data_IF_209932012240
#
_entry.id   IF_209932012240
#
_cell.length_a   1.000
_cell.length_b   1.000
_cell.length_c   1.000
_cell.angle_alpha   90.00
_cell.angle_beta   90.00
_cell.angle_gamma   90.00
#
_symmetry.space_group_name_H-M   'P 1'
#
loop_
_entity.id
_entity.type
_entity.pdbx_description
1 polymer ?
#
# COMPACT_ATOMS: atom_id res chain seq x y z
N UNK A 1 1.66 -0.05 3.66
CA UNK A 1 2.10 -0.33 2.68
C UNK A 1 3.05 -1.58 2.23
N UNK A 2 2.27 -3.02 2.43
CA UNK A 2 3.86 -3.81 3.09
C UNK A 2 4.78 -4.15 1.66
N UNK A 3 4.65 -3.44 0.57
CA UNK A 3 6.02 -3.66 -0.29
C UNK A 3 6.98 -2.83 -0.12
N UNK A 4 6.88 -2.11 0.76
CA UNK A 4 8.30 -1.32 1.26
C UNK A 4 9.09 -2.04 1.30
N UNK A 5 10.66 -0.82 0.91
CA UNK A 5 11.81 -1.51 1.09
C UNK A 5 12.86 -1.55 2.27
N UNK A 6 12.65 -2.17 3.89
CA UNK A 6 12.31 -3.23 4.03
C UNK A 6 10.45 -2.81 4.34
N UNK A 7 9.88 -3.78 4.48
CA UNK A 7 8.39 -3.90 4.42
C UNK A 7 8.53 -3.77 6.48
N UNK A 8 7.74 -2.70 6.78
CA UNK A 8 7.64 -2.12 7.90
C UNK A 8 6.37 -3.63 8.81
N UNK A 9 5.33 -3.79 8.43
CA UNK A 9 4.67 -5.21 8.92
C UNK A 9 5.63 -6.27 8.74
N UNK A 10 6.36 -6.27 7.79
CA UNK A 10 6.72 -7.72 7.71
C UNK A 10 8.58 -8.03 8.72
N UNK A 11 8.62 -6.63 8.96
CA UNK A 11 9.87 -6.44 10.11
C UNK A 11 9.18 -6.78 11.43
N UNK A 12 8.17 -6.17 11.79
CA UNK A 12 7.12 -5.80 13.08
C UNK A 12 6.43 -7.99 13.62
N UNK A 13 6.21 -8.22 12.51
CA UNK A 13 5.98 -9.92 12.85
C UNK A 13 6.78 -10.55 12.55
N UNK A 14 8.36 -10.28 11.67
CA UNK A 14 8.87 -11.12 11.65
C UNK A 14 8.99 -12.20 10.46
N UNK A 15 7.94 -11.47 9.46
CA UNK A 15 7.64 -13.15 8.32
C UNK A 15 8.17 -11.85 6.85
N UNK A 16 8.64 -12.52 5.67
CA UNK A 16 9.47 -12.41 5.01
C UNK A 16 8.52 -11.69 3.83
N UNK A 17 8.76 -10.77 3.04
CA UNK A 17 7.88 -9.95 2.07
C UNK A 17 7.42 -10.92 1.07
N UNK A 18 7.66 -11.44 0.41
CA UNK A 18 6.91 -13.06 0.11
C UNK A 18 5.91 -13.67 0.39
N UNK A 19 6.38 -14.27 1.44
CA UNK A 19 4.96 -15.21 2.27
C UNK A 19 3.76 -13.79 3.05
N UNK A 20 4.34 -13.11 3.41
CA UNK A 20 2.87 -11.88 3.31
C UNK A 20 2.10 -11.29 2.27
N UNK A 21 2.82 -11.77 1.38
CA UNK A 21 2.18 -11.38 0.37
C UNK A 21 1.33 -12.83 -0.21
N UNK A 22 1.38 -13.59 0.09
CA UNK A 22 0.81 -15.09 -0.32
C UNK A 22 0.00 -15.08 0.59
N UNK A 23 -0.19 -14.42 1.99
CA UNK A 23 -1.29 -14.63 2.95
C UNK A 23 -2.34 -13.06 2.48
N UNK A 24 -1.79 -11.87 2.23
CA UNK A 24 -2.45 -10.68 2.00
C UNK A 24 -3.37 -11.00 0.39
N UNK A 25 -3.08 -11.40 -0.19
CA UNK A 25 -3.71 -11.93 -1.66
C UNK A 25 -4.22 -13.63 -1.70
N UNK A 26 -4.62 -14.27 -0.66
CA UNK A 26 -5.62 -15.07 -0.26
C UNK A 26 -4.88 -16.53 -0.93
N UNK A 27 -3.59 -16.82 -1.23
CA UNK A 27 -3.06 -17.55 -1.56
C UNK A 27 -2.70 -18.72 -0.53
N UNK A 28 -2.57 -18.52 0.58
CA UNK A 28 -2.22 -19.05 2.09
C UNK A 28 -2.78 -18.67 2.85
N UNK A 29 -3.14 -19.68 3.91
CA UNK A 29 -3.35 -19.13 5.51
C UNK A 29 -2.40 -18.86 6.38
N UNK A 30 -2.28 -18.27 7.55
CA UNK A 30 -1.48 -18.04 8.46
C UNK A 30 -2.53 -18.18 9.47
N UNK A 31 -1.42 -19.31 10.44
CA UNK A 31 -1.86 -19.55 12.04
C UNK A 31 -1.91 -18.35 12.89
N UNK A 32 -3.38 -17.98 13.59
CA UNK A 32 -3.40 -16.27 14.28
C UNK A 32 -3.25 -17.30 15.66
N UNK A 33 -3.98 -18.32 15.75
CA UNK A 33 -3.81 -18.89 17.08
C UNK A 33 -3.84 -20.51 17.03
N UNK A 34 -2.59 -20.49 17.84
CA UNK A 34 -2.17 -22.15 17.44
C UNK A 34 -3.14 -23.16 18.51
N UNK A 35 -3.61 -22.77 19.59
CA UNK A 35 -4.38 -23.55 20.29
C UNK A 35 -3.57 -24.65 21.29
N UNK A 36 -4.02 -25.65 21.32
CA UNK A 36 -3.04 -27.02 21.82
C UNK A 36 -2.60 -27.44 20.80
N UNK A 37 -2.78 -27.31 19.49
CA UNK A 37 -2.10 -28.19 18.23
C UNK A 37 -0.83 -28.25 18.27
N UNK A 38 0.02 -28.53 17.46
CA UNK A 38 1.74 -28.90 17.16
C UNK A 38 2.01 -27.51 16.19
N UNK A 39 0.80 -26.53 16.04
CA UNK A 39 1.34 -25.63 14.85
C UNK A 39 1.85 -24.52 15.45
N UNK A 40 2.74 -23.97 14.94
CA UNK A 40 3.59 -22.34 15.21
C UNK A 40 2.64 -21.28 14.94
N UNK A 41 2.64 -19.89 15.76
CA UNK A 41 1.96 -19.04 15.72
C UNK A 41 2.81 -18.80 14.24
N UNK A 42 2.00 -17.52 13.31
CA UNK A 42 2.26 -16.67 12.19
C UNK A 42 3.12 -18.00 10.95
N UNK A 43 2.61 -19.43 11.02
CA UNK A 43 2.75 -20.73 10.41
C UNK A 43 2.09 -20.73 9.32
N UNK A 44 2.36 -20.56 8.12
CA UNK A 44 1.53 -20.47 6.68
C UNK A 44 1.40 -22.28 6.20
N UNK A 45 0.01 -22.17 6.19
CA UNK A 45 -0.58 -23.55 5.68
C UNK A 45 -1.36 -22.96 4.19
N UNK A 46 -1.06 -23.82 3.59
CA UNK A 46 -1.58 -24.18 2.08
C UNK A 46 -2.97 -24.54 1.80
N UNK A 47 -3.95 -24.62 0.93
CA UNK A 47 -5.12 -24.73 1.71
C UNK A 47 -5.24 -26.66 1.37
N UNK A 48 -4.64 -27.14 0.93
CA UNK A 48 -4.58 -28.64 0.99
C UNK A 48 -4.35 -29.02 2.74
N UNK A 49 -2.91 -28.46 3.42
CA UNK A 49 -2.36 -28.35 4.65
C UNK A 49 -3.51 -27.77 5.40
N UNK A 50 -4.34 -26.62 5.46
CA UNK A 50 -5.29 -26.03 6.02
C UNK A 50 -6.67 -27.03 6.29
N UNK A 51 -7.03 -27.99 5.60
CA UNK A 51 -7.78 -29.45 5.10
C UNK A 51 -7.40 -30.09 6.16
N UNK A 52 -6.58 -30.38 6.01
CA UNK A 52 -5.95 -31.95 6.79
C UNK A 52 -5.50 -31.29 8.09
N UNK A 53 -5.30 -30.41 8.79
CA UNK A 53 -5.37 -29.67 9.96
C UNK A 53 -6.43 -29.76 10.65
N UNK A 54 -7.65 -29.15 9.70
CA UNK A 54 -8.87 -29.05 10.13
C UNK A 54 -9.42 -29.86 10.64
N UNK A 55 -9.20 -31.34 9.80
CA UNK A 55 -9.66 -32.66 9.52
C UNK A 55 -9.04 -33.27 11.04
N UNK A 56 -8.10 -32.82 11.51
CA UNK A 56 -6.89 -33.51 12.47
C UNK A 56 -7.38 -32.89 13.72
N UNK A 57 -7.47 -31.51 14.02
CA UNK A 57 -7.56 -30.72 14.95
C UNK A 57 -9.28 -30.03 15.06
N UNK A 58 -9.31 -30.03 14.32
CA UNK A 58 -11.01 -29.62 14.40
C UNK A 58 -10.94 -27.91 14.34
N UNK A 59 -11.84 -27.23 15.49
CA UNK A 59 -11.70 -25.95 16.21
C UNK A 59 -10.78 -25.68 17.11
N UNK A 60 -9.48 -26.63 17.29
CA UNK A 60 -8.51 -26.02 17.98
C UNK A 60 -7.66 -25.16 18.00
N UNK A 61 -7.38 -24.74 16.85
CA UNK A 61 -6.41 -24.38 15.87
C UNK A 61 -7.58 -23.29 15.42
N UNK A 62 -6.77 -21.61 15.00
CA UNK A 62 -7.50 -20.46 14.45
C UNK A 62 -6.52 -19.63 13.17
N UNK A 63 -6.63 -19.93 11.72
CA UNK A 63 -5.94 -19.78 10.85
C UNK A 63 -6.91 -18.65 9.95
N UNK A 64 -6.23 -17.84 9.36
CA UNK A 64 -7.24 -17.26 8.40
C UNK A 64 -6.25 -16.50 7.43
N UNK A 65 -6.68 -15.52 6.23
CA UNK A 65 -6.42 -15.01 5.22
C UNK A 65 -6.55 -13.66 5.06
N UNK A 66 -5.59 -12.95 4.38
CA UNK A 66 -5.92 -11.55 4.00
C UNK A 66 -5.34 -10.32 4.80
N UNK A 67 -5.85 -9.14 4.90
CA UNK A 67 -5.10 -7.70 5.89
C UNK A 67 -5.81 -8.32 7.12
N UNK A 68 -7.27 -9.05 7.54
CA UNK A 68 -7.31 -9.23 8.61
C UNK A 68 -6.77 -9.74 9.52
N UNK A 69 -6.38 -11.13 8.73
CA UNK A 69 -5.70 -12.13 9.70
C UNK A 69 -4.13 -11.40 10.22
N UNK A 70 -3.74 -10.67 9.07
CA UNK A 70 -2.56 -9.91 9.79
C UNK A 70 -3.06 -8.53 10.54
N UNK A 71 -3.91 -7.86 10.64
CA UNK A 71 -4.23 -6.85 11.63
C UNK A 71 -4.64 -7.57 12.72
N UNK A 72 -4.79 -9.26 12.90
CA UNK A 72 -5.30 -9.61 13.98
C UNK A 72 -4.02 -9.83 15.15
N UNK A 73 -2.94 -10.27 13.90
CA UNK A 73 -1.52 -10.58 14.87
C UNK A 73 -0.61 -9.46 15.12
N UNK A 74 -1.29 -8.53 14.81
CA UNK A 74 -0.71 -7.29 14.83
C UNK A 74 -1.24 -6.46 16.07
N UNK A 75 -2.35 -6.53 16.02
CA UNK A 75 -3.04 -6.64 17.44
C UNK A 75 -2.29 -6.89 18.78
N UNK A 76 -2.11 -8.06 18.64
CA UNK A 76 -1.70 -9.08 19.81
C UNK A 76 -0.61 -8.24 20.38
N UNK A 77 0.28 -7.37 19.64
CA UNK A 77 1.82 -7.25 19.54
C UNK A 77 1.89 -6.52 20.76
N UNK A 78 2.78 -6.90 21.89
CA UNK A 78 2.82 -6.05 22.93
C UNK A 78 4.45 -4.79 22.68
N UNK A 79 4.12 -4.24 22.58
CA UNK A 79 5.33 -3.25 22.07
C UNK A 79 6.64 -3.48 22.91
N UNK A 80 6.66 -2.93 23.96
CA UNK A 80 7.24 -3.33 25.33
C UNK A 80 8.04 -4.52 25.66
N UNK A 81 7.41 -5.19 25.87
CA UNK A 81 7.87 -6.32 25.83
C UNK A 81 9.08 -7.20 24.50
N UNK A 82 8.22 -6.85 23.51
CA UNK A 82 8.95 -7.32 22.08
C UNK A 82 9.97 -6.28 21.83
N UNK A 83 10.47 -4.86 22.09
CA UNK A 83 11.69 -4.08 22.50
C UNK A 83 12.58 -4.39 23.18
N UNK A 84 12.11 -5.03 24.51
CA UNK A 84 13.16 -5.82 25.45
C UNK A 84 13.80 -7.32 24.86
N UNK A 85 12.97 -7.72 24.23
CA UNK A 85 13.48 -9.25 23.61
C UNK A 85 14.52 -8.94 22.47
N UNK A 86 14.16 -7.76 21.91
CA UNK A 86 15.18 -7.75 20.81
C UNK A 86 16.05 -7.25 21.20
N UNK A 87 16.21 -6.22 22.01
CA UNK A 87 17.37 -5.30 22.74
C UNK A 87 18.03 -6.54 23.18
N UNK A 88 17.60 -7.65 24.00
CA UNK A 88 18.93 -9.02 24.42
C UNK A 88 19.13 -9.95 23.48
N UNK A 89 17.94 -9.94 22.50
CA UNK A 89 18.58 -10.62 21.30
C UNK A 89 20.10 -10.10 20.43
N UNK A 90 20.04 -8.44 20.31
CA UNK A 90 20.80 -7.60 19.58
C UNK A 90 22.32 -8.08 20.35
N UNK A 91 22.10 -8.11 21.60
CA UNK A 91 23.81 -7.95 22.77
C UNK A 91 24.01 -9.88 22.33
N UNK A 92 23.57 -10.79 22.05
CA UNK A 92 23.55 -12.15 21.59
C UNK A 92 23.92 -12.43 20.29
N UNK A 93 23.94 -11.91 19.32
CA UNK A 93 23.83 -11.70 17.99
C UNK A 93 25.05 -11.25 17.21
N UNK A 94 25.49 -11.60 16.17
CA UNK A 94 26.58 -11.04 15.58
C UNK A 94 26.26 -11.37 13.90
N UNK A 95 27.19 -10.23 12.99
CA UNK A 95 27.06 -9.81 11.73
C UNK A 95 25.79 -10.16 11.51
N UNK A 96 25.20 -10.52 9.99
CA UNK A 96 24.15 -9.91 9.10
C UNK A 96 22.73 -10.55 9.97
N UNK A 97 22.51 -11.11 11.40
CA UNK A 97 21.52 -11.73 12.51
C UNK A 97 21.31 -10.15 13.13
N UNK A 98 22.33 -9.64 13.39
CA UNK A 98 22.20 -8.76 14.20
C UNK A 98 21.79 -7.40 13.63
N UNK A 99 22.00 -7.20 12.47
CA UNK A 99 21.45 -5.92 11.40
C UNK A 99 20.41 -6.43 11.27
N UNK A 100 19.74 -7.49 11.17
CA UNK A 100 18.00 -7.68 10.54
C UNK A 100 17.48 -7.24 12.44
N UNK A 101 17.74 -7.67 13.14
CA UNK A 101 17.31 -7.57 14.94
C UNK A 101 17.38 -6.18 14.68
N UNK A 102 18.45 -5.30 14.57
CA UNK A 102 18.79 -3.97 14.43
C UNK A 102 17.63 -3.03 13.72
N UNK A 103 17.00 -3.65 12.66
CA UNK A 103 16.20 -2.91 11.72
C UNK A 103 14.73 -3.02 11.84
N UNK A 104 14.52 -3.94 12.81
CA UNK A 104 13.20 -4.53 13.88
C UNK A 104 13.24 -4.11 14.54
N UNK A 105 14.49 -3.88 15.69
CA UNK A 105 14.38 -3.11 16.86
C UNK A 105 13.57 -1.66 16.58
N UNK A 106 14.27 -0.59 15.57
CA UNK A 106 13.88 0.52 14.76
C UNK A 106 12.98 0.84 14.53
N UNK A 107 12.29 -0.39 14.11
CA UNK A 107 10.76 0.06 13.58
C UNK A 107 9.95 -0.20 15.32
N UNK A 108 10.07 -1.24 16.03
CA UNK A 108 9.57 -1.28 16.97
C UNK A 108 9.50 -0.02 17.89
N UNK A 109 10.98 0.65 18.22
CA UNK A 109 10.76 1.82 18.73
C UNK A 109 10.28 3.23 18.40
N UNK A 110 10.24 3.31 17.19
CA UNK A 110 9.34 3.85 16.51
C UNK A 110 8.11 4.31 16.47
N UNK A 111 7.38 2.54 16.91
CA UNK A 111 6.03 2.55 16.71
C UNK A 111 6.13 3.05 18.28
N UNK A 112 6.96 2.64 19.35
CA UNK A 112 6.62 2.77 20.89
C UNK A 112 6.71 4.33 20.86
N UNK A 113 7.78 4.61 20.47
CA UNK A 113 8.09 6.38 21.02
C UNK A 113 6.77 7.28 20.16
N UNK A 114 6.33 7.03 18.63
CA UNK A 114 4.91 7.92 18.40
C UNK A 114 4.00 7.21 19.13
N UNK A 115 3.16 6.41 19.96
CA UNK A 115 2.42 6.13 20.91
C UNK A 115 1.41 5.17 19.38
N UNK A 116 2.03 5.43 18.24
CA UNK A 116 1.07 4.59 17.32
C UNK A 116 0.78 3.12 17.00
N UNK A 117 -0.37 2.57 17.20
CA UNK A 117 -0.67 0.98 17.16
C UNK A 117 -0.46 0.67 16.07
N UNK A 118 0.36 -1.00 16.13
CA UNK A 118 0.72 -1.81 14.82
C UNK A 118 -0.37 -1.99 14.12
N UNK A 119 -1.49 -2.63 14.35
CA UNK A 119 -2.87 -2.41 13.79
C UNK A 119 -3.32 -1.58 12.68
N UNK A 120 -3.09 -0.07 13.16
CA UNK A 120 -3.16 0.58 12.18
C UNK A 120 -1.98 1.15 10.94
N UNK A 121 -1.61 -0.17 10.92
CA UNK A 121 -0.63 -0.12 9.21
C UNK A 121 -1.50 -1.01 8.16
N UNK A 122 -3.18 -1.64 8.68
CA UNK A 122 -3.82 -2.09 8.25
C UNK A 122 -5.30 -0.67 8.32
N UNK A 123 -5.76 -0.58 7.23
CA UNK A 123 -6.72 0.28 7.16
C UNK A 123 -8.08 -0.61 6.58
N UNK A 124 -9.22 -0.14 7.93
CA UNK A 124 -10.64 -0.61 7.49
C UNK A 124 -11.33 -0.16 7.06
N UNK A 125 -10.73 1.57 6.84
CA UNK A 125 -11.52 2.72 6.37
C UNK A 125 -10.90 3.40 5.58
N UNK A 126 -10.96 3.41 3.83
CA UNK A 126 -10.70 4.06 2.79
C UNK A 126 -11.18 5.54 2.95
N UNK A 127 -10.05 6.75 2.82
CA UNK A 127 -10.32 7.71 3.35
C UNK A 127 -11.13 8.17 1.01
N UNK A 128 -12.04 9.02 1.28
CA UNK A 128 -12.18 9.46 -0.54
C UNK A 128 -11.87 11.22 -0.72
N UNK A 129 -11.02 11.21 -1.29
CA UNK A 129 -10.68 12.73 -1.95
C UNK A 129 -11.83 13.25 -2.36
N UNK A 130 -11.73 14.97 -1.98
CA UNK A 130 -12.90 15.84 -2.10
C UNK A 130 -13.29 15.94 -3.63
N UNK A 131 -14.36 16.38 -4.41
CA UNK A 131 -14.33 16.33 -5.63
C UNK A 131 -13.90 17.31 -6.27
N UNK A 132 -13.23 18.51 -5.83
CA UNK A 132 -12.28 19.64 -5.76
C UNK A 132 -11.25 19.03 -6.56
N UNK A 133 -10.43 18.20 -5.95
CA UNK A 133 -9.24 17.47 -6.03
C UNK A 133 -9.27 16.29 -7.40
N UNK A 134 -11.01 15.68 -7.83
CA UNK A 134 -11.02 14.88 -8.44
C UNK A 134 -12.17 14.96 -9.75
N UNK A 135 -11.76 16.24 -10.46
CA UNK A 135 -13.04 16.93 -11.16
C UNK A 135 -13.84 16.02 -12.09
N UNK A 136 -14.77 16.31 -12.53
CA UNK A 136 -15.31 15.81 -13.33
C UNK A 136 -16.04 17.18 -14.17
N UNK A 137 -15.26 17.70 -15.55
CA UNK A 137 -15.66 18.56 -16.02
C UNK A 137 -16.44 18.26 -17.35
N UNK A 138 -17.59 19.17 -17.68
CA UNK A 138 -18.18 18.99 -19.06
C UNK A 138 -17.47 19.72 -20.38
N UNK A 139 -16.69 18.68 -21.35
CA UNK A 139 -16.39 19.35 -22.63
C UNK A 139 -17.22 19.81 -23.53
N UNK A 140 -17.14 20.91 -24.71
CA UNK A 140 -17.86 20.79 -25.79
C UNK A 140 -18.78 19.66 -26.28
N UNK A 141 -19.75 20.03 -26.90
CA UNK A 141 -20.64 18.49 -27.44
C UNK A 141 -21.11 17.46 -26.51
N UNK A 142 -20.85 17.72 -24.96
CA UNK A 142 -21.70 17.22 -24.20
C UNK A 142 -20.89 15.98 -23.81
N UNK A 143 -19.95 15.86 -23.79
CA UNK A 143 -18.80 14.84 -23.62
C UNK A 143 -18.09 15.49 -22.57
N UNK A 144 -17.91 14.58 -21.56
CA UNK A 144 -17.28 15.12 -19.88
C UNK A 144 -15.84 14.10 -19.95
N UNK A 145 -14.79 15.43 -19.21
CA UNK A 145 -13.39 14.87 -18.90
C UNK A 145 -13.59 14.53 -17.44
N UNK A 146 -12.59 13.80 -17.26
CA UNK A 146 -12.80 12.82 -15.47
C UNK A 146 -11.55 12.54 -15.56
N UNK A 147 -11.18 12.75 -14.03
CA UNK A 147 -10.10 12.59 -13.25
C UNK A 147 -9.72 10.97 -13.02
N UNK A 148 -8.55 10.28 -13.45
CA UNK A 148 -8.44 8.75 -13.06
C UNK A 148 -8.90 8.24 -11.90
N UNK A 149 -8.58 9.30 -11.18
CA UNK A 149 -9.05 8.67 -9.54
C UNK A 149 -10.81 8.32 -9.49
N UNK A 150 -11.43 8.77 -10.56
CA UNK A 150 -12.76 8.97 -10.33
C UNK A 150 -13.08 7.31 -10.43
N UNK A 151 -12.55 6.59 -11.74
CA UNK A 151 -12.45 5.65 -12.35
C UNK A 151 -11.60 4.40 -11.18
N UNK A 152 -10.46 4.39 -10.48
CA UNK A 152 -10.16 3.59 -9.76
C UNK A 152 -11.11 3.92 -8.29
N UNK A 153 -11.65 4.77 -7.89
CA UNK A 153 -12.35 4.98 -7.34
C UNK A 153 -13.78 3.92 -6.81
N UNK A 154 -14.45 4.20 -8.09
CA UNK A 154 -15.43 3.35 -8.91
C UNK A 154 -15.21 1.83 -8.10
N UNK A 155 -14.23 1.45 -9.14
CA UNK A 155 -13.74 0.28 -9.10
C UNK A 155 -13.66 -0.36 -7.72
N UNK A 156 -13.38 0.67 -6.88
CA UNK A 156 -13.08 -0.03 -5.26
C UNK A 156 -14.36 -0.32 -4.85
N UNK A 157 -15.28 1.25 -4.99
CA UNK A 157 -16.72 0.99 -4.63
C UNK A 157 -17.43 -0.48 -5.34
N UNK A 158 -17.31 -0.60 -6.77
CA UNK A 158 -18.37 -1.65 -7.21
C UNK A 158 -17.81 -2.94 -6.72
N UNK A 159 -16.62 -3.21 -6.30
CA UNK A 159 -16.00 -4.23 -5.56
C UNK A 159 -16.31 -4.59 -4.22
N UNK A 160 -16.57 -3.57 -3.60
CA UNK A 160 -17.10 -3.77 -2.72
C UNK A 160 -18.40 -4.02 -1.95
N UNK A 161 -19.35 -2.98 -2.71
CA UNK A 161 -20.85 -3.13 -2.94
C UNK A 161 -21.08 -4.75 -3.54
N UNK A 162 -20.45 -5.42 -4.38
CA UNK A 162 -19.92 -7.05 -4.92
C UNK A 162 -20.30 -7.96 -4.15
N UNK A 163 -18.94 -7.76 -3.38
CA UNK A 163 -18.43 -8.73 -1.77
C UNK A 163 -19.44 -8.47 -0.99
N UNK A 164 -19.70 -7.59 -0.58
CA UNK A 164 -21.03 -7.47 0.65
C UNK A 164 -22.16 -8.18 0.16
N UNK A 165 -23.01 -8.41 -1.20
CA UNK A 165 -23.84 -8.89 -1.70
C UNK A 165 -23.43 -10.24 -1.79
N UNK A 166 -22.23 -10.68 -2.12
CA UNK A 166 -21.92 -12.37 -2.05
C UNK A 166 -21.87 -12.30 -0.66
N UNK A 167 -21.50 -11.73 0.34
CA UNK A 167 -21.60 -12.32 1.64
C UNK A 167 -23.39 -12.71 2.44
N UNK A 168 -24.06 -11.28 1.73
CA UNK A 168 -25.34 -11.41 2.55
C UNK A 168 -26.07 -12.67 1.66
N UNK A 169 -25.66 -13.28 0.46
CA UNK A 169 -26.34 -14.22 -0.01
C UNK A 169 -25.82 -15.67 0.52
N UNK A 170 -24.63 -15.70 1.26
CA UNK A 170 -24.20 -17.02 1.31
C UNK A 170 -23.30 -17.51 0.60
N UNK A 171 -22.54 -16.84 0.10
CA UNK A 171 -21.89 -17.18 -1.22
C UNK A 171 -20.83 -18.75 -0.69
N UNK A 172 -20.04 -19.55 -2.09
CA UNK A 172 -19.18 -20.13 -1.38
C UNK A 172 -17.92 -19.65 -1.17
N UNK A 173 -17.61 -19.98 -0.18
CA UNK A 173 -15.75 -19.36 0.06
C UNK A 173 -15.24 -18.89 -0.75
N UNK A 174 -14.89 -20.21 -2.00
CA UNK A 174 -13.98 -19.86 -2.77
C UNK A 174 -14.38 -18.42 -3.63
N UNK A 175 -15.43 -17.98 -3.81
CA UNK A 175 -16.13 -17.00 -4.61
C UNK A 175 -15.75 -15.60 -3.78
N UNK A 176 -16.44 -15.84 -2.58
CA UNK A 176 -15.79 -14.60 -1.44
C UNK A 176 -14.48 -14.07 -1.03
N UNK A 177 -13.67 -15.54 -1.17
CA UNK A 177 -12.40 -15.30 -1.58
C UNK A 177 -11.50 -14.48 -2.35
N UNK A 178 -11.84 -14.78 -3.46
CA UNK A 178 -11.77 -14.05 -4.92
C UNK A 178 -12.06 -12.94 -4.85
N UNK A 179 -13.34 -12.64 -4.41
CA UNK A 179 -13.69 -11.04 -4.53
C UNK A 179 -13.05 -10.15 -3.41
N UNK A 180 -12.77 -10.95 -2.27
CA UNK A 180 -11.61 -10.41 -1.68
C UNK A 180 -10.28 -9.59 -1.99
N UNK A 181 -9.99 -10.81 -2.67
CA UNK A 181 -8.45 -10.43 -3.20
C UNK A 181 -8.56 -9.44 -4.95
N UNK A 182 -9.62 -9.39 -5.46
CA UNK A 182 -9.89 -8.50 -6.16
C UNK A 182 -10.02 -6.85 -5.82
N UNK A 183 -10.81 -7.02 -4.49
CA UNK A 183 -11.12 -6.00 -4.11
C UNK A 183 -9.56 -5.11 -3.39
N UNK A 184 -8.94 -6.01 -2.73
CA UNK A 184 -7.28 -5.83 -2.33
C UNK A 184 -6.75 -5.42 -3.60
N UNK A 185 -6.95 -6.02 -4.50
CA UNK A 185 -5.97 -5.37 -5.56
C UNK A 185 -7.02 -4.03 -6.24
N UNK A 186 -7.82 -3.53 -6.27
CA UNK A 186 -8.38 -2.78 -6.82
C UNK A 186 -7.86 -1.40 -5.77
N UNK A 187 -8.01 -1.37 -4.20
CA UNK A 187 -7.22 -0.73 -3.30
C UNK A 187 -6.14 -0.73 -3.43
N UNK A 188 -5.12 -1.02 -4.04
CA UNK A 188 -3.53 -1.37 -4.28
C UNK A 188 -3.36 -0.56 -5.71
N UNK A 189 -3.96 -0.73 -6.61
CA UNK A 189 -4.23 -0.12 -7.61
C UNK A 189 -4.67 1.97 -7.63
N UNK A 190 -5.32 1.77 -6.58
CA UNK A 190 -6.16 3.38 -6.11
C UNK A 190 -4.96 4.06 -5.56
N UNK A 191 -4.02 3.31 -4.78
CA UNK A 191 -3.02 4.14 -3.82
C UNK A 191 -1.62 3.80 -4.66
N UNK A 192 -1.27 2.95 -5.24
CA UNK A 192 0.24 3.11 -6.97
C UNK A 192 -0.29 1.92 -7.11
N UNK A 193 -1.14 2.06 -8.52
CA UNK A 193 -1.01 1.57 -9.97
C UNK A 193 -0.30 1.33 -10.43
N UNK A 194 0.19 -0.03 -10.76
CA UNK A 194 1.21 -0.79 -11.57
C UNK A 194 2.24 -1.14 -10.10
N UNK A 195 2.46 -1.04 -9.02
CA UNK A 195 3.60 -1.44 -8.27
C UNK A 195 3.27 -3.42 -8.33
N UNK A 196 1.93 -3.75 -8.21
CA UNK A 196 2.36 -4.93 -8.17
C UNK A 196 1.60 -5.10 -9.78
N UNK A 197 2.17 -6.47 -10.41
CA UNK A 197 1.60 -6.82 -11.41
C UNK A 197 1.77 -5.66 -12.85
N UNK A 198 0.42 -6.01 -13.60
CA UNK A 198 0.31 -5.08 -14.93
C UNK A 198 -0.85 -4.21 -14.03
N UNK A 199 -0.43 -2.58 -14.75
CA UNK A 199 -1.15 -1.74 -14.07
C UNK A 199 -2.93 -1.85 -14.90
N UNK A 200 -3.35 -1.17 -14.41
CA UNK A 200 -4.91 -0.64 -14.55
C UNK A 200 -5.10 0.55 -15.55
N UNK A 201 -5.54 0.40 -16.59
CA UNK A 201 -5.53 0.66 -17.85
C UNK A 201 -6.66 1.58 -18.14
N UNK A 202 -6.85 2.41 -18.81
CA UNK A 202 -7.87 3.26 -19.21
C UNK A 202 -8.15 2.71 -20.80
N UNK A 203 -8.80 3.94 -21.36
CA UNK A 203 -8.66 4.03 -22.89
C UNK A 203 -7.25 3.53 -23.82
N UNK A 204 -7.70 3.00 -25.03
CA UNK A 204 -5.75 3.11 -25.15
C UNK A 204 -4.84 2.91 -24.44
N UNK A 205 -5.01 1.67 -23.57
CA UNK A 205 -3.89 0.94 -22.77
C UNK A 205 -2.84 2.05 -21.82
N UNK A 206 -3.55 3.19 -22.15
CA UNK A 206 -3.03 3.76 -20.80
C UNK A 206 -3.00 3.33 -19.41
N UNK A 207 -2.07 3.65 -18.50
CA UNK A 207 -2.07 3.63 -17.41
C UNK A 207 -2.73 4.53 -16.46
N UNK A 208 -3.65 3.66 -15.83
CA UNK A 208 -4.71 5.29 -14.91
C UNK A 208 -3.56 6.01 -13.72
N UNK A 209 -3.39 6.95 -13.82
CA UNK A 209 -3.59 7.69 -12.48
C UNK A 209 -3.59 7.56 -11.27
N UNK A 210 -2.94 6.90 -10.53
CA UNK A 210 -3.13 6.72 -9.02
C UNK A 210 -2.88 8.26 -8.55
N UNK A 211 -3.09 7.76 -6.66
CA UNK A 211 -2.64 8.72 -6.01
C UNK A 211 -1.20 8.83 -5.91
N UNK A 212 -0.43 7.91 -5.71
CA UNK A 212 1.26 7.85 -5.46
C UNK A 212 1.94 9.01 -7.24
N UNK A 213 1.29 8.85 -8.20
CA UNK A 213 1.20 9.29 -9.60
C UNK A 213 1.03 10.73 -8.98
N UNK A 214 0.00 10.94 -8.38
CA UNK A 214 -0.07 12.81 -8.12
C UNK A 214 1.05 13.64 -7.28
N UNK A 215 1.84 12.60 -6.93
CA UNK A 215 2.98 13.06 -5.97
C UNK A 215 3.58 13.47 -6.58
N UNK A 216 4.66 11.98 -7.02
CA UNK A 216 5.38 11.62 -7.90
C UNK A 216 5.99 11.86 -9.31
N UNK A 217 7.38 12.33 -9.39
CA UNK A 217 7.64 12.52 -10.92
C UNK A 217 7.98 13.81 -11.22
N UNK A 218 8.20 14.32 -12.46
CA UNK A 218 8.54 15.52 -12.87
C UNK A 218 6.94 16.38 -12.60
N UNK A 219 5.92 16.03 -12.90
CA UNK A 219 4.44 16.42 -12.85
C UNK A 219 3.83 15.91 -11.83
N UNK A 220 4.28 15.89 -10.72
CA UNK A 220 3.92 15.48 -9.23
C UNK A 220 3.89 16.90 -8.16
N UNK A 221 3.22 16.59 -7.50
CA UNK A 221 2.77 17.90 -6.72
C UNK A 221 3.90 18.36 -5.84
N UNK A 222 4.98 17.54 -5.35
CA UNK A 222 6.00 18.42 -4.59
C UNK A 222 7.37 19.08 -5.91
N UNK A 223 7.16 18.35 -6.80
CA UNK A 223 8.02 18.72 -8.15
C UNK A 223 7.51 20.44 -8.87
N UNK A 224 6.34 20.32 -8.94
CA UNK A 224 5.41 20.90 -9.94
C UNK A 224 4.64 22.36 -9.11
N UNK A 225 3.87 21.72 -7.99
CA UNK A 225 3.68 23.00 -6.94
C UNK A 225 4.26 23.53 -5.50
N UNK A 226 4.86 22.49 -4.97
CA UNK A 226 5.77 22.56 -3.60
C UNK A 226 7.15 23.45 -3.80
N UNK A 227 8.34 22.82 -4.80
CA UNK A 227 9.64 23.27 -4.84
C UNK A 227 9.66 23.97 -6.01
N UNK A 228 8.61 24.78 -6.98
CA UNK A 228 8.47 25.44 -7.35
C UNK A 228 7.24 26.09 -8.30
N UNK A 229 6.78 27.46 -8.12
CA UNK A 229 5.88 27.14 -8.79
C UNK A 229 5.78 28.18 -10.22
N UNK A 230 4.72 28.51 -11.46
CA UNK A 230 4.95 29.31 -11.68
C UNK A 230 4.12 31.06 -11.21
N UNK A 231 5.11 31.56 -12.03
CA UNK A 231 4.45 33.21 -11.10
C UNK A 231 4.47 34.15 -11.74
N UNK A 232 3.84 35.14 -11.55
CA UNK A 232 3.49 36.24 -12.57
C UNK A 232 4.77 37.28 -12.29
N UNK A 233 5.12 38.27 -13.54
CA UNK A 233 6.20 39.16 -14.05
C UNK A 233 7.07 38.09 -14.56
N UNK A 234 6.75 37.08 -14.58
CA UNK A 234 8.35 36.42 -15.13
C UNK A 234 7.95 35.89 -16.37
N UNK A 235 9.09 35.33 -17.02
CA UNK A 235 9.00 35.49 -18.85
C UNK A 235 10.34 34.48 -19.43
N UNK A 236 10.08 33.45 -19.92
CA UNK A 236 11.07 32.62 -20.75
C UNK A 236 11.74 33.10 -22.26
N UNK A 237 12.67 33.08 -22.98
CA UNK A 237 12.48 33.38 -24.16
C UNK A 237 13.99 32.85 -24.40
N UNK A 238 14.13 32.48 -25.55
CA UNK A 238 15.51 31.99 -26.26
C UNK A 238 16.53 33.23 -25.85
N UNK A 239 17.50 32.51 -25.64
CA UNK A 239 19.30 33.22 -26.05
C UNK A 239 19.62 33.10 -27.54
N UNK A 240 20.08 34.25 -28.11
CA UNK A 240 20.81 34.30 -29.07
C UNK A 240 21.91 35.41 -28.53
N UNK A 241 23.01 35.25 -30.06
CA UNK A 241 24.10 35.82 -29.78
C UNK A 241 23.43 37.28 -30.13
N UNK A 242 24.32 38.21 -29.40
CA UNK A 242 24.35 40.16 -29.36
C UNK A 242 25.40 40.60 -30.09
N UNK A 243 26.11 40.64 -30.99
CA UNK A 243 27.73 40.64 -31.58
C UNK A 243 27.69 42.13 -31.00
N UNK A 244 26.66 43.10 -30.77
CA UNK A 244 26.76 44.63 -30.48
C UNK A 244 26.97 45.03 -29.12
N UNK A 245 26.82 43.94 -28.32
CA UNK A 245 26.40 43.96 -26.61
C UNK A 245 27.96 44.05 -26.14
N UNK A 246 28.55 44.12 -25.15
CA UNK A 246 29.69 43.96 -24.55
C UNK A 246 29.16 42.86 -23.29
N UNK A 247 30.56 42.54 -23.09
CA UNK A 247 30.10 40.76 -22.00
C UNK A 247 29.70 40.78 -20.57
N UNK A 248 29.15 42.23 -20.22
CA UNK A 248 28.18 42.33 -19.00
C UNK A 248 26.92 42.86 -19.62
N UNK A 249 26.68 42.96 -20.56
CA UNK A 249 25.42 43.26 -20.80
C UNK A 249 24.75 42.34 -21.83
N UNK A 250 23.03 42.48 -21.28
CA UNK A 250 22.35 41.91 -21.54
C UNK A 250 20.85 42.59 -22.71
N UNK A 251 20.40 42.13 -23.76
CA UNK A 251 19.57 42.74 -24.36
C UNK A 251 18.08 42.11 -23.81
N UNK A 252 17.23 42.49 -23.60
CA UNK A 252 15.50 42.06 -23.66
C UNK A 252 14.85 42.91 -24.41
N UNK A 253 13.51 42.08 -24.70
CA UNK A 253 12.66 42.83 -25.53
C UNK A 253 11.90 43.67 -24.62
N UNK A 254 11.57 44.73 -25.59
CA UNK A 254 10.82 46.23 -24.69
C UNK A 254 9.33 45.73 -24.96
N UNK A 255 9.14 45.09 -25.63
CA UNK A 255 7.46 44.96 -25.64
C UNK A 255 7.01 43.40 -24.98
#
# INVERSE_FOLDING_TARGET
>A
YFKGIPSRIGLMLDISPRLLEKVLYFASYIVTDPGATRLEKKQLLTESEYREMRDHYGDEFEAAMGAEAIQDLLKEIDLDQLSEELTAEVEKSSGQKRVRILKRLEVVEAFRISGNRPEWMVMDVLPVLPPDLRPMVQLDGGRFATSDLNDLYRRVINRNNRLRRLLELGAPDIIVRNEKRMLQEAVDSLIDNGRRGRPVTGPNNRALKSLSDLLKGKQGRFRQNLLGKRVDYSGRSVIVVGPELKMDQCGLPKE
#
